data_IF_804876745584
#
_entry.id   IF_804876745584
#
_cell.length_a   1.000
_cell.length_b   1.000
_cell.length_c   1.000
_cell.angle_alpha   90.00
_cell.angle_beta   90.00
_cell.angle_gamma   90.00
#
_symmetry.space_group_name_H-M   'P 1'
#
loop_
_entity.id
_entity.type
_entity.pdbx_description
1 polymer ?
#
# COMPACT_ATOMS: atom_id res chain seq x y z
N UNK A 1 -10.86 0.88 19.68
CA UNK A 1 -9.89 2.65 19.28
C UNK A 1 -10.82 2.89 18.38
N UNK A 2 -10.52 1.87 16.99
CA UNK A 2 -11.28 2.29 15.60
C UNK A 2 -12.90 2.26 15.35
N UNK A 3 -13.32 1.71 16.46
CA UNK A 3 -14.86 1.84 16.19
C UNK A 3 -15.37 0.70 15.82
N UNK A 4 -14.22 -0.76 15.58
CA UNK A 4 -14.33 -2.03 14.46
C UNK A 4 -14.31 -1.43 12.96
N UNK A 5 -13.41 -0.78 12.94
CA UNK A 5 -12.39 -0.51 11.82
C UNK A 5 -11.69 -0.99 11.47
N UNK A 6 -11.38 -2.43 10.85
CA UNK A 6 -10.34 -3.48 11.21
C UNK A 6 -9.23 -3.00 10.31
N UNK A 7 -7.73 -3.82 10.25
CA UNK A 7 -6.66 -3.29 9.79
C UNK A 7 -6.07 -2.26 9.87
N UNK A 8 -5.78 -1.55 11.11
CA UNK A 8 -5.70 -0.30 11.78
C UNK A 8 -4.99 -0.60 13.20
N UNK A 9 -3.55 0.04 13.43
CA UNK A 9 -3.07 -0.71 14.72
C UNK A 9 -2.07 0.53 14.70
N UNK A 10 -2.41 1.12 16.03
CA UNK A 10 -1.31 1.74 16.73
C UNK A 10 -0.06 0.94 17.13
N UNK A 11 1.36 1.59 17.43
CA UNK A 11 2.31 1.01 17.99
C UNK A 11 2.24 2.00 19.40
N UNK A 12 2.52 0.95 20.60
CA UNK A 12 2.78 1.16 21.64
C UNK A 12 4.27 1.53 22.00
N UNK A 13 4.44 2.15 23.42
CA UNK A 13 6.17 2.25 23.14
C UNK A 13 7.04 1.53 22.65
N UNK A 14 7.12 0.44 23.35
CA UNK A 14 7.85 -0.81 22.79
C UNK A 14 8.14 -0.96 21.80
N UNK A 15 6.64 -0.99 20.98
CA UNK A 15 6.66 -1.05 19.18
C UNK A 15 7.00 -0.10 18.68
N UNK A 16 6.83 1.17 18.72
CA UNK A 16 7.70 2.22 17.75
C UNK A 16 9.18 2.41 18.47
N UNK A 17 9.90 1.71 19.47
CA UNK A 17 11.22 1.85 19.24
C UNK A 17 11.88 0.87 18.79
N UNK A 18 10.99 -0.75 18.72
CA UNK A 18 11.43 -1.43 17.75
C UNK A 18 11.12 -0.97 16.26
N UNK A 19 10.01 -0.67 16.08
CA UNK A 19 10.05 -0.13 14.54
C UNK A 19 11.22 0.72 13.99
N UNK A 20 11.49 1.62 14.91
CA UNK A 20 12.57 2.75 15.11
C UNK A 20 13.93 2.27 14.41
N UNK A 21 14.25 1.63 15.29
CA UNK A 21 15.39 0.41 15.08
C UNK A 21 15.69 -0.16 14.29
N UNK A 22 14.65 -0.93 13.76
CA UNK A 22 14.47 -1.42 12.31
C UNK A 22 14.87 -0.89 11.49
N UNK A 23 14.10 0.48 11.30
CA UNK A 23 14.23 1.44 10.12
C UNK A 23 15.75 2.14 9.84
N UNK A 24 16.02 2.34 11.00
CA UNK A 24 17.66 2.39 11.60
C UNK A 24 18.71 1.67 10.79
N UNK A 25 18.16 0.62 11.59
CA UNK A 25 19.08 -0.62 11.08
C UNK A 25 19.19 -0.61 9.64
N UNK A 26 17.90 -0.77 8.69
CA UNK A 26 17.93 -0.92 7.21
C UNK A 26 18.16 0.37 6.60
N UNK A 27 18.69 1.29 6.99
CA UNK A 27 18.99 2.55 6.77
C UNK A 27 20.79 2.84 6.61
N UNK A 28 20.91 2.82 7.83
CA UNK A 28 21.93 2.39 7.57
C UNK A 28 22.80 1.79 6.72
N UNK A 29 22.24 0.38 6.32
CA UNK A 29 22.78 -1.02 5.63
C UNK A 29 22.45 -0.72 4.23
N UNK A 30 21.61 0.09 4.17
CA UNK A 30 21.33 0.10 2.35
C UNK A 30 21.86 1.51 2.06
N UNK A 31 21.98 2.52 2.55
CA UNK A 31 21.95 4.00 2.28
C UNK A 31 23.43 4.37 2.42
N UNK A 32 23.56 4.38 3.97
CA UNK A 32 24.87 5.20 4.63
C UNK A 32 26.37 4.38 4.05
N UNK A 33 25.97 3.11 4.87
CA UNK A 33 27.41 2.45 4.19
C UNK A 33 27.45 1.52 2.80
N UNK A 34 26.78 2.29 1.82
CA UNK A 34 27.37 2.24 0.75
C UNK A 34 27.39 3.16 0.01
N UNK A 35 28.29 3.55 -1.23
CA UNK A 35 28.62 4.64 -2.18
C UNK A 35 27.43 4.76 -3.36
N UNK A 36 26.93 3.57 -3.65
CA UNK A 36 25.77 3.38 -4.76
C UNK A 36 24.07 3.46 -4.67
N UNK A 37 24.34 4.37 -3.35
CA UNK A 37 22.34 4.14 -3.33
C UNK A 37 22.41 5.72 -2.53
N UNK A 38 20.99 6.10 -3.18
CA UNK A 38 20.52 7.90 -2.70
C UNK A 38 19.32 7.29 -1.75
N UNK A 39 18.76 8.18 -1.06
CA UNK A 39 18.06 8.30 -0.01
C UNK A 39 17.25 8.93 -0.90
N UNK A 40 15.68 8.73 -0.87
CA UNK A 40 14.56 10.02 -0.77
C UNK A 40 13.10 9.97 0.06
N UNK A 41 12.74 10.00 0.16
CA UNK A 41 11.27 10.68 0.93
C UNK A 41 10.32 11.31 -0.11
N UNK A 42 9.30 10.24 -0.55
CA UNK A 42 8.10 10.49 -2.06
C UNK A 42 6.94 11.19 -1.10
N UNK A 43 6.03 11.91 -1.66
CA UNK A 43 4.84 12.00 -1.07
C UNK A 43 3.85 11.00 -0.76
N UNK A 44 3.04 11.17 -0.01
CA UNK A 44 2.07 9.89 0.02
C UNK A 44 0.78 9.94 -1.24
N UNK A 45 0.70 10.92 -0.83
CA UNK A 45 -0.76 11.33 -1.73
C UNK A 45 0.04 11.60 -3.58
N UNK A 46 -0.23 10.34 -3.93
CA UNK A 46 -0.04 10.19 -5.51
C UNK A 46 -0.93 10.30 -6.74
N UNK A 47 -0.54 11.24 -7.90
CA UNK A 47 -1.20 11.60 -9.07
C UNK A 47 -1.83 10.44 -9.55
N UNK A 48 -3.31 10.09 -10.06
CA UNK A 48 -4.16 9.14 -10.67
C UNK A 48 -2.98 8.45 -11.69
N UNK A 49 -2.29 9.38 -12.72
CA UNK A 49 -1.81 8.97 -13.66
C UNK A 49 -0.37 8.17 -13.52
N UNK A 50 0.21 8.29 -12.73
CA UNK A 50 1.18 7.36 -12.04
C UNK A 50 0.81 5.87 -11.71
N UNK A 51 -0.34 5.97 -11.48
CA UNK A 51 -0.69 4.51 -10.80
C UNK A 51 -1.77 3.77 -12.26
N UNK A 52 -2.00 4.44 -13.11
CA UNK A 52 -2.40 4.43 -14.17
C UNK A 52 -1.17 3.50 -15.04
N UNK A 53 -0.50 4.54 -15.54
CA UNK A 53 1.01 4.10 -16.20
C UNK A 53 2.01 3.11 -15.71
N UNK A 54 1.81 2.46 -14.33
CA UNK A 54 2.23 1.47 -13.51
C UNK A 54 1.03 0.12 -14.05
N UNK A 55 0.29 0.08 -14.21
CA UNK A 55 -1.05 -0.60 -14.63
C UNK A 55 -2.17 -1.16 -12.83
N UNK A 56 -1.13 -0.37 -12.07
CA UNK A 56 -2.37 -0.58 -10.36
C UNK A 56 -3.78 -0.01 -10.49
N UNK A 57 -3.89 1.15 -11.88
CA UNK A 57 -5.64 1.13 -11.80
C UNK A 57 -6.43 -0.05 -12.52
N UNK A 58 -5.90 -0.66 -13.40
CA UNK A 58 -6.61 -1.80 -13.87
C UNK A 58 -6.23 -3.04 -13.22
N UNK A 59 -5.38 -3.26 -12.66
CA UNK A 59 -4.77 -4.51 -11.98
C UNK A 59 -4.58 -4.92 -10.58
N UNK A 60 -4.59 -3.80 -9.95
CA UNK A 60 -4.57 -3.60 -8.32
C UNK A 60 -6.16 -3.85 -8.04
N UNK A 61 -6.03 -5.25 -8.27
CA UNK A 61 -7.86 -5.73 -7.78
C UNK A 61 -8.05 -7.02 -7.00
N UNK A 62 -8.75 -6.66 -6.07
CA UNK A 62 -9.22 -8.63 -5.39
C UNK A 62 -10.33 -8.82 -6.01
N UNK A 63 -11.00 -10.33 -6.27
CA UNK A 63 -12.14 -10.50 -6.58
C UNK A 63 -13.13 -10.61 -5.13
N UNK A 64 -14.02 -9.51 -4.78
CA UNK A 64 -14.69 -9.55 -4.01
C UNK A 64 -16.35 -10.41 -4.25
N UNK A 65 -16.57 -11.15 -3.67
CA UNK A 65 -18.32 -11.41 -3.05
C UNK A 65 -18.78 -10.89 -2.17
N UNK A 66 -19.80 -11.00 -2.04
CA UNK A 66 -20.94 -10.12 -0.73
C UNK A 66 -22.13 -11.49 -0.67
N UNK A 67 -21.59 -11.85 0.91
CA UNK A 67 -23.25 -13.19 1.56
C UNK A 67 -24.37 -11.94 1.33
N UNK A 68 -24.96 -12.61 0.87
CA UNK A 68 -26.74 -11.66 0.76
C UNK A 68 -27.32 -12.21 2.20
N UNK A 69 -26.57 -13.21 2.88
CA UNK A 69 -27.06 -13.41 4.22
C UNK A 69 -26.71 -12.69 5.61
N UNK A 70 -25.87 -12.86 5.52
CA UNK A 70 -24.72 -11.93 6.55
C UNK A 70 -23.98 -11.19 6.61
N UNK A 71 -24.14 -10.70 5.35
CA UNK A 71 -23.50 -8.72 4.76
C UNK A 71 -22.38 -9.12 4.82
N UNK A 72 -21.55 -10.15 5.30
CA UNK A 72 -20.31 -9.98 5.02
C UNK A 72 -19.59 -9.87 3.64
N UNK A 73 -18.15 -9.15 3.35
CA UNK A 73 -18.00 -9.15 2.08
C UNK A 73 -16.37 -10.03 2.16
N UNK A 74 -16.35 -10.95 1.33
CA UNK A 74 -15.13 -11.38 1.68
C UNK A 74 -14.29 -12.05 -0.29
N UNK A 75 -13.12 -11.93 0.29
CA UNK A 75 -12.36 -12.77 -1.26
C UNK A 75 -13.01 -13.81 -1.73
N UNK A 76 -12.92 -13.63 -2.95
CA UNK A 76 -13.72 -15.04 -3.58
C UNK A 76 -12.48 -16.17 -3.44
N UNK A 77 -11.46 -15.91 -3.45
CA UNK A 77 -10.47 -17.19 -2.91
C UNK A 77 -10.44 -17.59 -1.77
N UNK A 78 -11.27 -16.70 -0.80
CA UNK A 78 -11.11 -17.49 0.77
C UNK A 78 -12.67 -18.44 0.89
N UNK A 79 -13.15 -18.79 -0.14
CA UNK A 79 -14.82 -19.24 -0.26
C UNK A 79 -14.36 -20.56 -0.59
N UNK A 80 -15.05 -21.44 0.11
CA UNK A 80 -14.56 -22.81 0.11
C UNK A 80 -15.73 -23.71 -0.40
N UNK A 81 -16.50 -24.66 -0.58
CA UNK A 81 -17.57 -25.66 -1.71
C UNK A 81 -18.60 -24.60 -1.53
N UNK A 82 -18.25 -23.42 -2.14
CA UNK A 82 -19.21 -22.51 -2.76
C UNK A 82 -20.44 -21.64 -1.56
N UNK A 83 -19.38 -21.65 0.17
CA UNK A 83 -20.54 -21.51 1.46
C UNK A 83 -19.84 -20.16 1.84
N UNK A 84 -20.66 -19.40 2.71
CA UNK A 84 -19.86 -17.93 3.20
C UNK A 84 -19.19 -18.47 4.71
N UNK A 85 -17.74 -18.16 4.77
CA UNK A 85 -17.08 -18.85 5.69
C UNK A 85 -17.95 -18.17 7.26
N UNK A 86 -18.64 -17.12 6.67
CA UNK A 86 -18.71 -16.50 8.62
C UNK A 86 -20.56 -17.35 8.69
N UNK A 87 -21.28 -17.64 8.21
CA UNK A 87 -22.27 -18.04 8.00
C UNK A 87 -22.84 -19.58 7.78
N UNK A 88 -21.92 -20.04 6.88
CA UNK A 88 -22.42 -21.45 6.01
C UNK A 88 -23.28 -20.80 4.83
N UNK A 89 -23.83 -20.08 4.54
CA UNK A 89 -25.17 -19.78 3.57
C UNK A 89 -23.81 -19.82 1.98
N UNK A 90 -25.00 -20.03 1.13
CA UNK A 90 -24.38 -20.56 -0.32
C UNK A 90 -25.01 -19.41 -1.08
N UNK A 91 -25.75 -18.68 -0.41
CA UNK A 91 -26.31 -17.40 -1.12
C UNK A 91 -25.53 -15.79 -1.30
N UNK A 92 -24.62 -16.14 -2.50
CA UNK A 92 -23.52 -15.56 -2.61
C UNK A 92 -23.71 -14.45 -3.99
N UNK A 93 -23.33 -13.55 -4.31
CA UNK A 93 -23.15 -12.61 -5.17
C UNK A 93 -21.56 -13.69 -6.40
N UNK A 94 -22.20 -12.95 -7.65
CA UNK A 94 -20.98 -13.29 -8.23
C UNK A 94 -19.83 -11.93 -7.57
N UNK A 95 -18.36 -12.82 -8.23
CA UNK A 95 -17.37 -12.30 -8.15
C UNK A 95 -16.96 -10.68 -8.52
N UNK A 96 -16.82 -10.04 -8.03
CA UNK A 96 -16.61 -8.27 -8.70
C UNK A 96 -15.16 -7.64 -8.16
N UNK A 97 -14.42 -6.99 -9.33
CA UNK A 97 -13.29 -6.85 -8.74
C UNK A 97 -13.30 -5.69 -8.13
N UNK A 98 -12.73 -5.16 -6.91
CA UNK A 98 -12.84 -4.35 -5.86
C UNK A 98 -10.98 -3.93 -5.72
N UNK A 99 -11.08 -2.68 -6.56
CA UNK A 99 -9.75 -2.25 -6.14
C UNK A 99 -9.06 -1.67 -5.22
N UNK A 100 -7.64 -2.05 -4.96
CA UNK A 100 -7.44 -1.91 -2.84
C UNK A 100 -6.59 -0.63 -3.29
N UNK A 101 -6.71 0.34 -3.92
CA UNK A 101 -6.23 1.72 -3.72
C UNK A 101 -7.50 2.35 -3.03
N UNK A 102 -6.54 3.22 -2.09
CA UNK A 102 -7.80 4.07 -1.17
C UNK A 102 -7.51 5.35 -2.24
N UNK A 103 -8.73 5.93 -2.67
CA UNK A 103 -8.66 7.20 -2.97
C UNK A 103 -9.72 8.42 -1.99
N UNK A 104 -8.93 9.58 -2.20
CA UNK A 104 -9.25 10.91 -1.42
C UNK A 104 -9.55 11.79 -2.51
N UNK A 105 -10.37 12.95 -2.00
CA UNK A 105 -10.14 13.86 -2.95
C UNK A 105 -9.21 15.30 -2.50
N UNK A 106 -9.17 16.48 -3.13
CA UNK A 106 -7.71 17.08 -3.49
C UNK A 106 -8.64 18.30 -3.66
N UNK A 107 -8.34 19.42 -2.72
CA UNK A 107 -8.70 20.41 -2.97
C UNK A 107 -10.49 20.83 -2.17
N UNK A 108 -11.27 21.93 -2.57
CA UNK A 108 -11.85 22.48 -1.51
C UNK A 108 -13.16 22.31 -2.05
N UNK A 109 -13.19 21.31 -2.72
CA UNK A 109 -14.42 21.05 -3.75
C UNK A 109 -14.73 19.21 -3.88
N UNK A 110 -15.37 18.87 -3.51
CA UNK A 110 -16.09 17.33 -3.36
C UNK A 110 -16.65 16.69 -4.59
N UNK A 111 -16.15 17.41 -5.67
CA UNK A 111 -17.15 16.78 -6.69
C UNK A 111 -16.25 15.72 -7.91
N UNK A 112 -15.30 14.85 -7.15
CA UNK A 112 -14.83 14.27 -7.57
C UNK A 112 -13.83 14.38 -8.71
N UNK A 113 -13.77 15.46 -9.44
CA UNK A 113 -12.69 15.88 -10.49
C UNK A 113 -11.82 15.93 -10.15
N UNK A 114 -11.36 15.77 -8.97
CA UNK A 114 -9.85 16.21 -8.32
C UNK A 114 -9.46 14.97 -7.39
N UNK A 115 -8.91 14.06 -7.53
CA UNK A 115 -8.36 13.07 -6.36
C UNK A 115 -7.34 12.74 -6.64
N UNK A 116 -6.69 11.97 -5.40
CA UNK A 116 -5.76 11.36 -5.33
C UNK A 116 -5.41 9.77 -4.85
N UNK A 117 -4.22 9.28 -4.73
CA UNK A 117 -4.38 7.97 -4.36
C UNK A 117 -3.40 7.84 -2.82
N UNK A 118 -3.74 7.58 -1.99
CA UNK A 118 -3.18 7.03 -1.36
C UNK A 118 -2.10 5.77 -1.78
N UNK A 119 -0.56 6.07 -1.86
CA UNK A 119 0.18 5.21 -2.87
C UNK A 119 0.00 3.91 -2.10
N UNK A 120 0.20 2.66 -2.91
CA UNK A 120 -0.56 0.94 -2.39
C UNK A 120 1.04 0.82 -2.24
N UNK A 121 1.85 1.21 -2.44
CA UNK A 121 3.90 0.79 -2.24
C UNK A 121 4.17 1.70 -2.37
N UNK A 122 5.62 1.91 -1.94
CA UNK A 122 7.00 3.28 -2.54
C UNK A 122 7.30 2.86 -3.53
N UNK A 123 7.33 1.86 -4.72
CA UNK A 123 8.22 1.99 -5.81
C UNK A 123 8.18 2.97 -6.67
N UNK A 124 6.46 3.27 -6.98
CA UNK A 124 6.59 4.02 -8.19
C UNK A 124 6.97 5.60 -8.16
N UNK A 125 6.78 6.10 -6.69
CA UNK A 125 7.90 7.54 -6.33
C UNK A 125 9.50 7.60 -7.01
N UNK A 126 9.75 6.16 -6.50
CA UNK A 126 11.32 6.19 -6.89
C UNK A 126 11.57 6.19 -8.21
N UNK A 127 10.32 5.37 -9.25
CA UNK A 127 10.58 5.67 -10.86
C UNK A 127 10.56 6.80 -11.01
N UNK A 128 9.80 7.47 -11.03
CA UNK A 128 8.62 8.96 -11.35
C UNK A 128 10.48 9.83 -10.74
N UNK A 129 11.27 9.65 -9.62
CA UNK A 129 11.52 10.46 -9.00
C UNK A 129 13.44 10.11 -9.83
N UNK A 130 13.31 8.74 -10.36
CA UNK A 130 14.21 8.32 -11.00
C UNK A 130 15.62 9.88 -11.77
N UNK A 131 14.84 10.24 -12.86
CA UNK A 131 15.72 11.18 -13.34
C UNK A 131 15.99 12.67 -12.56
N UNK A 132 15.39 12.89 -11.91
CA UNK A 132 15.72 13.48 -10.70
C UNK A 132 16.75 13.57 -9.56
N UNK A 133 16.97 12.28 -9.32
CA UNK A 133 17.96 11.78 -8.45
C UNK A 133 19.33 11.89 -9.17
N UNK A 134 19.21 11.08 -10.96
CA UNK A 134 20.12 11.10 -11.28
C UNK A 134 20.85 12.54 -11.81
N UNK A 135 20.22 13.81 -12.21
CA UNK A 135 20.17 14.96 -12.31
C UNK A 135 20.68 15.63 -11.07
N UNK A 136 20.89 15.66 -10.02
CA UNK A 136 20.64 16.07 -8.90
C UNK A 136 22.29 15.50 -7.71
N UNK A 137 22.42 14.22 -8.18
CA UNK A 137 23.41 13.20 -7.67
C UNK A 137 24.77 13.29 -8.99
N UNK A 138 25.98 13.06 -8.28
CA UNK A 138 27.05 12.40 -9.03
C UNK A 138 26.95 11.25 -9.60
N UNK A 139 25.71 10.48 -9.23
CA UNK A 139 25.83 9.19 -9.96
C UNK A 139 25.71 8.94 -11.34
N UNK A 140 26.43 7.78 -11.87
CA UNK A 140 25.80 6.86 -13.09
C UNK A 140 25.46 5.88 -12.80
N UNK A 141 25.09 5.04 -13.63
CA UNK A 141 24.61 3.97 -13.94
C UNK A 141 25.28 2.95 -13.62
N UNK A 142 25.38 1.95 -13.05
CA UNK A 142 24.68 1.31 -12.06
C UNK A 142 24.45 2.57 -10.76
N UNK A 143 22.81 2.34 -10.09
CA UNK A 143 22.81 2.94 -8.82
C UNK A 143 21.49 2.48 -8.35
N UNK A 144 21.35 2.44 -7.15
CA UNK A 144 20.17 2.36 -6.26
C UNK A 144 19.44 3.61 -5.40
N UNK A 145 18.10 3.61 -5.66
CA UNK A 145 17.45 4.62 -4.78
C UNK A 145 16.63 3.86 -3.96
N UNK A 146 16.67 3.94 -2.63
CA UNK A 146 16.18 3.93 -1.15
C UNK A 146 15.00 4.69 -1.13
N UNK A 147 13.84 4.18 -0.27
CA UNK A 147 12.90 5.25 0.56
C UNK A 147 12.19 4.01 1.34
N UNK A 148 11.63 4.61 2.52
CA UNK A 148 10.95 4.16 3.83
C UNK A 148 9.42 4.86 3.64
N UNK A 149 8.71 4.47 4.12
CA UNK A 149 7.64 5.27 4.37
C UNK A 149 5.92 4.56 4.42
N UNK A 150 5.19 5.11 4.73
CA UNK A 150 3.69 4.27 4.58
C UNK A 150 3.16 4.28 3.57
N UNK A 151 2.22 3.05 3.33
CA UNK A 151 2.11 2.79 1.90
C UNK A 151 0.62 1.81 2.60
N UNK A 152 -0.75 1.89 1.56
CA UNK A 152 -2.08 1.97 2.15
C UNK A 152 -2.78 1.07 1.17
N UNK A 153 -3.57 -0.17 1.86
CA UNK A 153 -4.37 -0.94 0.74
C UNK A 153 -5.55 -1.12 1.51
N UNK A 154 -6.47 -0.67 0.88
CA UNK A 154 -8.01 -1.10 0.94
C UNK A 154 -8.49 -2.36 0.99
N UNK A 155 -7.43 -3.38 2.19
CA UNK A 155 -7.78 -4.71 2.22
C UNK A 155 -9.36 -5.42 2.66
N UNK A 156 -9.85 -5.86 1.54
CA UNK A 156 -11.17 -6.83 1.80
C UNK A 156 -11.54 -7.38 3.09
N UNK A 157 -10.90 -8.32 3.77
CA UNK A 157 -10.47 -8.65 4.45
C UNK A 157 -8.97 -8.51 5.35
N UNK A 158 -8.76 -7.69 6.01
CA UNK A 158 -7.56 -7.62 7.04
C UNK A 158 -7.78 -8.90 8.40
N UNK A 159 -6.50 -9.50 8.13
CA UNK A 159 -6.46 -10.56 9.09
C UNK A 159 -5.15 -10.20 9.69
N UNK A 160 -4.93 -11.61 10.15
CA UNK A 160 -3.31 -12.16 10.63
C UNK A 160 -2.74 -10.95 11.61
N UNK A 161 -3.33 -10.16 12.42
CA UNK A 161 -2.87 -8.88 13.21
C UNK A 161 -2.08 -7.97 12.08
N UNK A 162 -1.14 -7.99 12.78
CA UNK A 162 -0.11 -6.78 11.96
C UNK A 162 0.23 -7.55 10.05
N UNK A 163 -0.20 -8.43 9.77
CA UNK A 163 0.30 -9.20 8.70
C UNK A 163 -0.57 -8.72 7.38
N UNK A 164 -1.89 -8.53 7.75
CA UNK A 164 -2.63 -8.22 6.93
C UNK A 164 -3.09 -6.94 6.98
N UNK A 165 -2.45 -5.93 6.89
CA UNK A 165 -3.78 -4.43 7.70
C UNK A 165 -3.42 -3.33 6.01
N UNK A 166 -4.46 -2.50 6.58
CA UNK A 166 -4.64 -1.10 5.39
C UNK A 166 -3.83 0.20 5.54
N UNK A 167 -2.78 -0.20 6.86
CA UNK A 167 -2.17 1.33 6.61
C UNK A 167 -0.54 0.67 7.24
N UNK A 168 0.70 0.48 6.25
CA UNK A 168 1.90 -0.08 6.70
C UNK A 168 2.75 0.88 6.72
N UNK A 169 4.13 0.52 6.86
CA UNK A 169 5.20 0.69 5.85
C UNK A 169 5.93 0.16 5.42
N UNK A 170 6.78 0.61 4.58
CA UNK A 170 7.92 -0.20 3.72
C UNK A 170 9.07 0.64 3.52
N UNK A 171 10.09 -0.79 3.24
CA UNK A 171 11.17 0.15 2.90
C UNK A 171 11.50 -0.41 1.93
N UNK A 172 12.20 -0.22 0.82
CA UNK A 172 12.19 -0.84 -0.39
C UNK A 172 13.57 0.10 -1.58
N UNK A 173 13.72 -0.27 -1.91
CA UNK A 173 15.43 -0.40 -2.51
C UNK A 173 14.97 -0.61 -3.93
N UNK A 174 15.21 0.40 -5.19
CA UNK A 174 15.56 0.01 -6.62
C UNK A 174 16.49 0.20 -7.24
N UNK A 175 17.08 -0.61 -7.77
CA UNK A 175 18.50 -1.13 -8.42
C UNK A 175 18.61 -0.82 -9.76
N UNK A 176 19.65 -0.35 -10.22
CA UNK A 176 19.00 0.31 -11.97
C UNK A 176 20.26 0.62 -12.81
#
# INVERSE_FOLDING_TARGET
IYGGLQGLYDFGPLGVELKNNLKRSWWNSMVYERDDIEGIDSSILTNPMVLKHSGHEETFSDPLVDCRSCKSRIRADHIKDNKCPECGSEDLTEPRPFNLMFKTSVGPVEDGSSFAYLRPETAQQIFTNFKNVLDATPHHLPFGIAQMGKAFRNEITPRNFIFRVREFEQMELEFF
#
